data_IF_879360186744
#
_entry.id   IF_879360186744
#
_cell.length_a   1.000
_cell.length_b   1.000
_cell.length_c   1.000
_cell.angle_alpha   90.00
_cell.angle_beta   90.00
_cell.angle_gamma   90.00
#
_symmetry.space_group_name_H-M   'P 1'
#
loop_
_entity.id
_entity.type
_entity.pdbx_description
1 polymer ?
#
# COMPACT_ATOMS: atom_id res chain seq x y z
N UNK A 1 -0.90 -4.85 -19.07
CA UNK A 1 -0.38 -4.29 -19.12
C UNK A 1 -0.27 -2.88 -18.75
N UNK A 2 -1.61 -2.06 -20.02
CA UNK A 2 -1.51 -1.16 -19.46
C UNK A 2 -2.04 0.30 -18.14
N UNK A 3 -2.84 -0.96 -17.71
CA UNK A 3 -3.23 -0.46 -15.98
C UNK A 3 -2.12 -0.39 -15.32
N UNK A 4 -1.33 -1.40 -15.51
CA UNK A 4 -0.41 -1.88 -14.22
C UNK A 4 0.66 -0.14 -14.85
N UNK A 5 1.06 -0.45 -15.73
CA UNK A 5 2.20 0.68 -16.18
C UNK A 5 1.89 2.24 -15.76
N UNK A 6 0.15 2.59 -16.20
CA UNK A 6 -0.09 3.91 -15.38
C UNK A 6 -0.26 4.01 -14.35
N UNK A 7 -0.63 2.90 -13.20
CA UNK A 7 -0.35 2.91 -11.81
C UNK A 7 1.47 3.16 -11.70
N UNK A 8 2.03 2.44 -11.79
CA UNK A 8 3.71 2.38 -11.99
C UNK A 8 4.09 4.37 -12.17
N UNK A 9 3.44 4.52 -13.31
CA UNK A 9 4.14 5.72 -14.12
C UNK A 9 3.19 6.78 -12.58
N UNK A 10 2.31 6.98 -12.29
CA UNK A 10 1.86 7.83 -11.23
C UNK A 10 3.21 8.10 -9.80
N UNK A 11 3.47 6.77 -9.58
CA UNK A 11 4.44 6.16 -8.24
C UNK A 11 5.94 6.83 -9.01
N UNK A 12 6.25 6.96 -10.33
CA UNK A 12 7.70 7.64 -10.82
C UNK A 12 7.40 8.71 -11.43
N UNK A 13 6.18 9.57 -11.29
CA UNK A 13 6.03 10.80 -11.63
C UNK A 13 6.36 11.80 -10.15
N UNK A 14 5.46 11.15 -9.20
CA UNK A 14 6.11 11.83 -8.16
C UNK A 14 7.20 11.89 -7.28
N UNK A 15 7.89 12.89 -7.06
CA UNK A 15 9.52 13.70 -6.76
C UNK A 15 9.50 12.05 -5.34
N UNK A 16 8.38 12.83 -4.53
CA UNK A 16 8.32 12.14 -3.33
C UNK A 16 8.47 10.34 -3.34
N UNK A 17 7.27 9.99 -3.78
CA UNK A 17 7.61 8.97 -4.06
C UNK A 17 8.45 7.93 -4.64
N UNK A 18 8.79 8.65 -5.84
CA UNK A 18 9.98 8.10 -6.68
C UNK A 18 11.46 8.09 -6.02
N UNK A 19 11.80 9.33 -4.87
CA UNK A 19 12.58 9.48 -3.86
C UNK A 19 12.46 8.22 -2.84
N UNK A 20 11.44 7.97 -2.59
CA UNK A 20 11.47 7.24 -1.01
C UNK A 20 11.19 5.07 -1.97
N UNK A 21 10.94 5.40 -2.92
CA UNK A 21 10.77 3.88 -3.51
C UNK A 21 12.14 3.76 -4.23
N UNK A 22 12.64 4.34 -4.99
CA UNK A 22 13.47 4.14 -6.28
C UNK A 22 14.97 3.71 -5.29
N UNK A 23 14.94 4.03 -3.68
CA UNK A 23 15.79 3.07 -2.98
C UNK A 23 16.75 1.87 -2.58
N UNK A 24 17.48 1.53 -3.28
CA UNK A 24 17.64 0.37 -3.29
C UNK A 24 17.99 -0.79 -1.80
N UNK A 25 18.12 0.24 -0.66
CA UNK A 25 18.09 -0.36 1.07
C UNK A 25 16.61 0.11 1.31
N UNK A 26 15.98 -0.40 2.03
CA UNK A 26 14.83 -0.52 3.18
C UNK A 26 15.68 -0.29 4.72
N UNK A 27 15.67 1.08 5.22
CA UNK A 27 16.53 1.55 6.66
C UNK A 27 15.57 1.31 7.32
N UNK A 28 14.46 1.07 7.75
CA UNK A 28 13.39 1.43 8.63
C UNK A 28 12.99 -0.81 8.40
N UNK A 29 12.95 -1.12 9.81
CA UNK A 29 12.90 -2.51 9.77
C UNK A 29 12.11 -2.29 10.83
N UNK A 30 11.11 -2.63 10.98
CA UNK A 30 9.37 -2.29 12.12
C UNK A 30 9.63 -3.42 12.68
N UNK A 31 10.16 -5.30 12.32
CA UNK A 31 10.11 -6.40 12.90
C UNK A 31 11.20 -5.97 14.26
N UNK A 32 12.54 -5.29 13.85
CA UNK A 32 13.53 -5.28 14.76
C UNK A 32 12.72 -3.99 15.92
N UNK A 33 12.61 -2.69 15.18
CA UNK A 33 11.74 -1.81 16.12
C UNK A 33 11.18 -1.84 16.83
N UNK A 34 9.87 -2.88 16.86
CA UNK A 34 8.96 -3.48 17.40
C UNK A 34 9.77 -4.24 18.82
N UNK A 35 10.56 -5.57 18.75
CA UNK A 35 10.76 -5.84 19.52
C UNK A 35 11.99 -5.38 20.21
N UNK A 36 12.59 -4.06 19.86
CA UNK A 36 13.50 -3.43 20.90
C UNK A 36 12.89 -2.34 21.74
N UNK A 37 11.22 -2.44 21.45
CA UNK A 37 10.77 -1.62 22.45
C UNK A 37 10.82 0.02 22.05
N UNK A 38 11.34 0.23 20.59
CA UNK A 38 11.13 1.60 19.94
C UNK A 38 9.89 2.54 19.81
N UNK A 39 9.91 3.79 20.70
CA UNK A 39 8.66 5.00 20.06
C UNK A 39 9.11 5.01 18.91
N UNK A 40 7.82 4.92 17.93
CA UNK A 40 8.07 5.71 16.53
C UNK A 40 6.85 6.62 16.12
N UNK A 41 7.69 7.89 15.76
CA UNK A 41 6.67 8.68 15.34
C UNK A 41 6.39 9.02 13.83
N UNK A 42 4.94 8.37 13.05
CA UNK A 42 5.18 8.48 11.98
C UNK A 42 4.00 9.63 11.46
N UNK A 43 4.22 10.76 10.99
CA UNK A 43 4.03 12.18 10.82
C UNK A 43 3.55 12.03 9.10
N UNK A 44 1.97 11.53 8.73
CA UNK A 44 1.11 11.30 7.44
C UNK A 44 0.48 12.78 7.21
N UNK A 45 0.76 14.32 7.98
CA UNK A 45 0.25 15.43 7.50
C UNK A 45 -0.43 15.60 6.33
N UNK A 46 -1.54 15.56 5.79
CA UNK A 46 -1.97 15.93 4.91
C UNK A 46 -1.34 16.94 4.08
N UNK A 47 -1.86 17.99 4.94
CA UNK A 47 -1.00 19.52 4.47
C UNK A 47 0.14 19.80 4.10
N UNK A 48 1.26 18.44 4.19
CA UNK A 48 2.54 18.34 3.80
C UNK A 48 2.77 17.15 2.56
N UNK A 49 2.57 16.32 2.59
CA UNK A 49 2.56 14.87 1.39
C UNK A 49 1.27 15.16 0.76
N UNK A 50 0.23 15.93 0.86
CA UNK A 50 -1.36 15.27 -0.29
C UNK A 50 -1.93 14.08 1.22
N UNK A 51 -3.22 14.13 0.66
CA UNK A 51 -3.87 13.42 0.89
C UNK A 51 -4.06 11.80 0.46
N UNK A 52 -3.32 12.09 -1.01
CA UNK A 52 -3.38 10.22 -1.70
C UNK A 52 -1.84 9.85 -1.67
N UNK A 53 -0.94 10.45 -0.69
CA UNK A 53 0.04 10.15 -0.18
C UNK A 53 0.31 9.57 1.17
N UNK A 54 -0.53 10.54 1.50
CA UNK A 54 -0.95 10.67 3.19
C UNK A 54 -1.86 9.19 3.64
N UNK A 55 -3.22 8.97 3.08
CA UNK A 55 -3.61 7.42 2.82
C UNK A 55 -2.38 6.08 2.57
N UNK A 56 -1.78 6.46 1.21
CA UNK A 56 -0.68 5.26 0.70
C UNK A 56 -0.10 4.87 1.63
N UNK A 57 0.83 6.03 1.98
CA UNK A 57 2.08 5.37 3.04
C UNK A 57 1.41 4.92 4.89
N UNK A 58 0.18 5.35 4.86
CA UNK A 58 -0.50 5.24 6.02
C UNK A 58 -0.62 3.32 6.20
N UNK A 59 -1.50 2.87 4.74
CA UNK A 59 -1.75 1.56 4.51
C UNK A 59 -0.84 1.10 4.44
N UNK A 60 0.56 1.31 3.76
CA UNK A 60 2.13 0.74 3.65
C UNK A 60 2.11 0.08 5.21
N UNK A 61 2.64 1.20 6.05
CA UNK A 61 3.28 1.00 7.54
C UNK A 61 2.00 -0.14 8.12
N UNK A 62 0.84 0.52 7.89
CA UNK A 62 0.45 -0.67 8.92
C UNK A 62 0.06 -2.13 8.66
N UNK A 63 0.02 -2.34 7.03
CA UNK A 63 0.63 -3.73 6.22
C UNK A 63 1.85 -3.96 6.74
N UNK A 64 2.98 -3.53 6.81
CA UNK A 64 4.34 -3.41 7.26
C UNK A 64 4.54 -3.67 8.65
N UNK A 65 3.53 -2.78 9.90
CA UNK A 65 3.29 -3.64 10.84
C UNK A 65 2.77 -4.68 11.43
N UNK A 66 1.17 -5.20 10.70
CA UNK A 66 0.59 -5.98 10.56
C UNK A 66 1.61 -7.60 10.44
N UNK A 67 2.29 -7.53 9.21
CA UNK A 67 3.72 -8.18 8.69
C UNK A 67 4.72 -8.50 9.47
N UNK A 68 5.30 -7.86 10.91
CA UNK A 68 5.77 -7.42 11.63
C UNK A 68 5.44 -8.46 12.80
N UNK A 69 4.28 -8.09 13.22
CA UNK A 69 3.34 -8.77 14.16
C UNK A 69 2.97 -10.02 13.95
N UNK A 70 2.62 -10.49 12.37
CA UNK A 70 2.84 -12.28 12.31
C UNK A 70 4.12 -12.44 12.05
N UNK A 71 5.05 -11.87 12.17
CA UNK A 71 6.41 -12.56 12.55
C UNK A 71 6.74 -12.88 13.81
N UNK A 72 6.33 -12.55 14.75
CA UNK A 72 6.26 -12.85 16.41
C UNK A 72 5.47 -14.16 16.46
N UNK A 73 4.68 -15.00 15.51
CA UNK A 73 4.02 -16.55 15.75
C UNK A 73 5.45 -16.69 15.70
N UNK A 74 6.93 -16.81 15.89
CA UNK A 74 8.04 -17.71 15.93
C UNK A 74 8.46 -17.76 17.20
N UNK A 75 7.86 -16.54 17.88
CA UNK A 75 8.20 -15.98 19.45
C UNK A 75 7.25 -16.77 20.21
N UNK A 76 7.71 -17.43 21.49
CA UNK A 76 6.72 -17.90 22.40
C UNK A 76 5.70 -16.81 23.03
N UNK A 77 4.68 -17.34 23.34
CA UNK A 77 3.34 -15.60 23.66
C UNK A 77 4.08 -15.07 24.78
N UNK A 78 4.39 -16.17 25.57
CA UNK A 78 4.68 -15.44 27.28
C UNK A 78 6.23 -13.72 27.04
N UNK A 79 6.98 -14.56 25.89
CA UNK A 79 8.01 -13.88 25.83
C UNK A 79 8.12 -12.57 24.49
N UNK A 80 6.77 -12.18 24.12
CA UNK A 80 6.32 -11.18 23.19
C UNK A 80 6.12 -9.68 23.66
N UNK A 81 7.07 -8.93 23.67
CA UNK A 81 6.51 -7.55 24.17
C UNK A 81 5.51 -6.93 23.56
N UNK A 82 4.84 -6.09 24.48
CA UNK A 82 3.80 -5.45 23.55
C UNK A 82 4.12 -3.98 22.89
N UNK A 83 3.15 -4.20 21.74
CA UNK A 83 3.23 -3.13 20.93
C UNK A 83 2.37 -2.15 20.83
N UNK A 84 1.89 -1.16 21.03
CA UNK A 84 1.10 0.08 21.28
C UNK A 84 1.01 0.45 20.16
N UNK A 85 0.36 0.55 19.09
CA UNK A 85 -0.18 1.53 18.10
C UNK A 85 -1.30 2.03 17.74
N UNK A 86 -1.13 3.72 18.23
CA UNK A 86 -1.88 4.52 18.10
C UNK A 86 -2.19 5.27 16.88
N UNK A 87 -3.65 5.61 15.78
CA UNK A 87 -3.77 5.56 14.97
C UNK A 87 -4.50 7.17 15.03
N UNK A 88 -4.31 8.10 14.90
CA UNK A 88 -5.36 8.82 14.87
C UNK A 88 -5.64 9.42 13.37
N UNK A 89 -7.13 9.32 13.14
CA UNK A 89 -8.07 9.73 11.54
C UNK A 89 -7.68 8.21 10.92
N UNK A 90 -7.80 7.13 11.63
CA UNK A 90 -7.78 6.19 11.03
C UNK A 90 -8.47 5.56 9.87
N UNK A 91 -9.47 6.21 9.54
CA UNK A 91 -10.54 6.02 8.06
C UNK A 91 -9.56 6.21 6.94
N UNK A 92 -8.37 7.34 7.44
CA UNK A 92 -8.02 7.72 6.24
C UNK A 92 -6.73 6.30 5.32
N UNK A 93 -6.91 5.42 6.29
CA UNK A 93 -5.08 4.62 5.94
C UNK A 93 -5.88 2.98 6.08
N UNK A 94 -7.00 2.73 6.65
CA UNK A 94 -7.41 1.82 6.50
C UNK A 94 -7.91 1.01 5.20
N UNK A 95 -7.90 0.01 4.91
CA UNK A 95 -8.31 -0.99 3.83
C UNK A 95 -9.31 -2.09 4.28
N UNK A 96 -9.95 -2.84 2.91
CA UNK A 96 -11.11 -3.95 3.84
C UNK A 96 -10.24 -4.89 4.62
N UNK A 97 -8.77 -5.02 4.26
CA UNK A 97 -7.36 -6.06 4.96
C UNK A 97 -7.29 -5.77 6.33
N UNK A 98 -7.77 -4.67 7.09
CA UNK A 98 -7.36 -4.36 8.30
C UNK A 98 -8.35 -5.10 9.14
N UNK A 99 -9.54 -5.36 8.93
CA UNK A 99 -10.18 -6.65 9.24
C UNK A 99 -9.78 -7.70 10.02
N UNK A 100 -8.73 -8.48 9.17
CA UNK A 100 -7.91 -8.99 9.51
C UNK A 100 -6.92 -8.91 10.78
N UNK A 101 -6.69 -7.34 10.95
CA UNK A 101 -5.89 -7.23 12.18
C UNK A 101 -6.55 -7.02 13.49
N UNK A 102 -7.67 -6.54 13.32
CA UNK A 102 -8.28 -6.30 14.43
C UNK A 102 -8.25 -7.58 14.84
N UNK A 103 -8.95 -8.77 14.09
CA UNK A 103 -9.37 -10.06 14.64
C UNK A 103 -7.90 -10.87 15.24
N UNK A 104 -6.59 -10.72 14.88
CA UNK A 104 -5.51 -11.18 15.40
C UNK A 104 -4.70 -10.26 15.80
N UNK A 105 -4.36 -9.63 16.16
CA UNK A 105 -3.53 -8.28 16.21
C UNK A 105 -3.20 -8.67 18.18
N UNK A 106 -4.16 -8.97 18.50
CA UNK A 106 -3.87 -9.30 20.12
C UNK A 106 -3.06 -10.76 20.21
N UNK A 107 -3.33 -11.84 19.50
CA UNK A 107 -2.25 -12.83 19.23
C UNK A 107 -1.00 -12.47 19.40
N UNK A 108 -0.27 -11.42 18.98
CA UNK A 108 0.96 -10.91 18.22
C UNK A 108 1.62 -9.96 19.41
N UNK A 109 0.82 -9.77 20.50
CA UNK A 109 1.01 -8.64 21.51
C UNK A 109 1.17 -7.07 20.69
N UNK A 110 0.28 -6.80 19.51
CA UNK A 110 0.03 -5.81 19.02
C UNK A 110 -1.31 -5.02 19.66
N UNK A 111 -1.39 -4.51 20.84
CA UNK A 111 -2.75 -3.31 21.22
C UNK A 111 -3.08 -2.34 20.30
N UNK A 112 -3.67 -1.99 20.21
CA UNK A 112 -4.52 -0.84 18.66
C UNK A 112 -5.53 0.31 19.89
N UNK A 113 -4.98 1.00 19.65
CA UNK A 113 -5.91 2.60 19.76
C UNK A 113 -6.03 3.31 18.63
N UNK A 114 -7.32 3.19 18.20
CA UNK A 114 -8.02 4.48 17.11
C UNK A 114 -8.68 5.26 17.38
N UNK A 115 -8.61 6.25 16.31
CA UNK A 115 -9.35 7.30 16.63
C UNK A 115 -10.33 8.10 15.37
N UNK A 116 -11.42 8.24 15.02
CA UNK A 116 -11.71 9.00 14.20
C UNK A 116 -13.09 10.05 14.41
N UNK A 117 -13.16 10.69 13.39
CA UNK A 117 -14.56 11.66 13.78
C UNK A 117 -15.89 11.46 14.24
N UNK A 118 -16.21 10.08 13.08
CA UNK A 118 -17.23 9.99 12.66
C UNK A 118 -17.75 8.42 12.03
N UNK A 119 -18.10 7.54 12.39
CA UNK A 119 -18.46 5.77 12.05
C UNK A 119 -18.81 5.98 10.52
N UNK A 120 -19.37 6.88 9.89
CA UNK A 120 -19.64 7.18 8.77
C UNK A 120 -18.76 6.83 7.74
N UNK A 121 -17.79 7.69 8.28
CA UNK A 121 -16.39 7.82 7.36
C UNK A 121 -15.85 5.75 6.89
N UNK A 122 -16.21 5.11 7.74
CA UNK A 122 -15.74 3.78 7.89
C UNK A 122 -16.80 3.16 6.78
N UNK A 123 -16.24 1.97 6.04
CA UNK A 123 -16.23 0.87 4.80
C UNK A 123 -17.70 0.20 5.87
N UNK A 124 -18.76 -0.53 5.82
CA UNK A 124 -19.74 -0.97 6.51
C UNK A 124 -19.02 -2.43 7.31
N UNK A 125 -18.19 -3.15 6.16
CA UNK A 125 -17.35 -4.28 6.89
C UNK A 125 -16.35 -4.06 8.08
N UNK A 126 -15.68 -2.56 8.30
CA UNK A 126 -14.77 -2.21 9.04
C UNK A 126 -15.30 -1.69 10.18
N UNK A 127 -16.08 -0.54 9.94
CA UNK A 127 -17.38 -0.75 11.35
C UNK A 127 -17.76 -1.56 11.99
N UNK A 128 -18.39 -3.02 11.61
CA UNK A 128 -18.92 -4.40 12.08
C UNK A 128 -17.06 -4.73 12.83
N UNK A 129 -16.06 -4.96 12.23
CA UNK A 129 -15.21 -5.25 12.43
C UNK A 129 -14.58 -4.65 13.71
N UNK A 130 -14.59 -3.43 13.92
CA UNK A 130 -13.99 -1.92 14.77
C UNK A 130 -14.87 -2.56 16.25
N UNK A 131 -16.02 -2.26 16.09
CA UNK A 131 -17.22 -2.29 16.98
C UNK A 131 -16.97 -4.20 17.70
N UNK A 132 -17.01 -4.78 16.80
CA UNK A 132 -17.10 -6.05 17.46
C UNK A 132 -15.43 -7.01 17.92
N UNK A 133 -14.47 -6.05 17.70
CA UNK A 133 -13.26 -6.75 17.94
C UNK A 133 -12.76 -5.74 19.17
N UNK A 134 -13.09 -4.65 19.42
CA UNK A 134 -13.07 -3.76 20.37
C UNK A 134 -13.00 -4.03 21.77
N UNK A 135 -12.05 -4.24 22.93
CA UNK A 135 -12.86 -4.43 24.25
C UNK A 135 -13.23 -3.00 24.94
N UNK A 136 -12.57 -1.90 24.53
CA UNK A 136 -13.04 -0.64 25.30
C UNK A 136 -13.20 0.90 23.94
N UNK A 137 -14.40 1.47 24.33
CA UNK A 137 -15.02 2.16 23.55
C UNK A 137 -15.08 3.79 24.22
N UNK A 138 -15.09 4.38 24.07
CA UNK A 138 -14.67 6.31 23.98
C UNK A 138 -15.61 6.80 22.94
N UNK A 139 -16.61 7.35 24.21
CA UNK A 139 -17.56 7.86 22.83
C UNK A 139 -17.47 9.49 23.41
N UNK A 140 -16.83 10.31 22.54
CA UNK A 140 -17.42 12.05 23.09
C UNK A 140 -18.68 12.33 21.81
N UNK A 141 -18.84 13.38 22.18
CA UNK A 141 -20.02 14.02 21.35
C UNK A 141 -19.73 13.71 19.99
N UNK A 142 -21.05 12.95 19.82
CA UNK A 142 -21.21 12.54 18.21
C UNK A 142 -22.85 12.94 17.76
N UNK A 143 -22.95 13.09 15.97
CA UNK A 143 -23.97 12.96 15.38
C UNK A 143 -25.06 12.00 15.72
N UNK A 144 -26.46 12.16 15.04
CA UNK A 144 -27.33 11.73 15.17
C UNK A 144 -27.45 9.86 14.87
N UNK A 145 -26.96 10.18 13.76
CA UNK A 145 -26.60 8.86 13.01
C UNK A 145 -25.71 7.93 13.91
N UNK A 146 -24.66 8.87 14.12
CA UNK A 146 -23.22 7.75 14.59
C UNK A 146 -23.93 7.34 16.32
N UNK A 147 -24.85 8.31 17.02
CA UNK A 147 -25.28 7.74 18.46
C UNK A 147 -25.93 6.73 18.25
N UNK A 148 -27.38 6.58 17.10
CA UNK A 148 -27.71 5.19 16.85
C UNK A 148 -27.04 4.09 16.63
N UNK A 149 -25.82 4.47 16.08
CA UNK A 149 -24.74 3.38 15.87
C UNK A 149 -24.12 2.49 17.08
N UNK A 150 -24.03 3.61 18.22
CA UNK A 150 -23.47 3.47 19.25
C UNK A 150 -24.11 2.84 20.26
N UNK A 151 -25.53 3.26 20.29
CA UNK A 151 -26.57 2.93 21.27
C UNK A 151 -26.69 1.61 21.84
N UNK A 152 -26.31 0.45 21.09
CA UNK A 152 -26.09 -1.15 21.25
C UNK A 152 -24.64 -1.03 22.70
N UNK A 153 -23.62 -0.57 22.48
CA UNK A 153 -22.81 -0.42 23.21
C UNK A 153 -22.55 0.04 24.87
N UNK A 154 -23.83 1.17 24.77
CA UNK A 154 -23.53 2.02 26.13
C UNK A 154 -24.93 1.94 26.36
N UNK A 155 -26.36 1.29 26.00
CA UNK A 155 -27.20 0.98 26.53
C UNK A 155 -27.36 0.01 27.74
N UNK A 156 -28.15 -0.20 28.99
CA UNK A 156 -28.94 0.54 29.27
C UNK A 156 -28.79 1.72 29.38
N UNK A 157 -27.44 2.12 29.78
CA UNK A 157 -27.06 3.43 31.03
C UNK A 157 -27.19 4.83 30.32
N UNK A 158 -26.57 4.64 28.71
CA UNK A 158 -26.87 6.16 28.21
C UNK A 158 -27.50 5.90 26.89
N UNK A 159 -28.57 6.61 26.16
CA UNK A 159 -29.39 6.73 25.23
C UNK A 159 -28.55 7.49 24.05
N UNK A 160 -29.54 7.59 23.35
CA UNK A 160 -28.87 8.67 22.07
C UNK A 160 -28.86 10.08 21.98
N UNK A 161 -29.67 10.58 23.39
CA UNK A 161 -29.92 12.13 23.86
C UNK A 161 -28.83 12.32 24.27
N UNK A 162 -28.09 11.21 25.37
CA UNK A 162 -27.29 11.65 26.56
C UNK A 162 -25.82 11.70 25.21
N UNK A 163 -25.76 11.08 23.91
CA UNK A 163 -24.44 11.08 23.32
C UNK A 163 -24.66 12.17 22.40
N UNK A 164 -25.78 13.14 22.30
CA UNK A 164 -25.25 13.94 21.24
C UNK A 164 -25.17 15.33 22.16
N UNK A 165 -25.55 15.57 23.49
CA UNK A 165 -25.88 16.12 24.22
C UNK A 165 -24.53 16.78 25.22
N UNK A 166 -23.63 15.49 25.20
CA UNK A 166 -21.88 15.74 25.28
C UNK A 166 -21.43 17.37 25.44
N UNK A 167 -21.21 17.51 27.12
CA UNK A 167 -20.56 18.80 26.78
C UNK A 167 -18.94 18.72 26.01
N UNK A 168 -18.35 19.82 26.26
CA UNK A 168 -16.72 20.01 25.63
C UNK A 168 -15.93 19.00 26.98
N UNK A 169 -15.00 18.38 26.16
CA UNK A 169 -14.36 17.43 27.32
C UNK A 169 -14.84 16.15 27.97
N UNK A 170 -16.79 15.82 27.49
CA UNK A 170 -17.01 15.26 28.33
C UNK A 170 -17.30 13.70 27.32
N UNK A 171 -17.17 12.85 28.02
CA UNK A 171 -17.19 11.31 27.46
C UNK A 171 -17.73 10.17 27.98
N UNK A 172 -18.40 9.40 27.00
CA UNK A 172 -18.65 7.66 27.71
C UNK A 172 -17.84 7.04 27.66
N UNK A 173 -17.37 6.61 28.25
CA UNK A 173 -16.74 4.93 28.51
C UNK A 173 -17.41 3.63 29.14
N UNK A 174 -16.69 2.49 27.89
CA UNK A 174 -17.15 1.25 27.87
C UNK A 174 -15.72 0.52 28.27
N UNK A 175 -15.49 0.00 29.24
CA UNK A 175 -14.23 -1.04 29.12
C UNK A 175 -14.71 -2.25 29.51
N UNK A 176 -13.32 -3.59 29.05
CA UNK A 176 -13.22 -4.18 28.97
C UNK A 176 -11.96 -4.44 30.08
N UNK A 177 -11.89 -5.01 31.17
CA UNK A 177 -10.56 -5.06 32.20
C UNK A 177 -10.54 -6.84 32.29
N UNK A 178 -9.45 -7.47 31.96
CA UNK A 178 -9.49 -8.73 32.68
C UNK A 178 -10.18 -10.00 32.08
N UNK A 179 -10.82 -9.31 30.87
CA UNK A 179 -12.17 -10.34 30.04
C UNK A 179 -12.96 -10.16 30.50
N UNK A 180 -13.20 -9.33 31.46
CA UNK A 180 -14.74 -8.82 31.90
C UNK A 180 -15.31 -7.39 31.41
N UNK A 181 -16.78 -7.29 31.13
CA UNK A 181 -17.07 -6.06 30.34
C UNK A 181 -18.24 -5.91 31.69
N UNK A 182 -17.32 -4.15 31.41
CA UNK A 182 -18.23 -3.46 32.79
C UNK A 182 -19.36 -2.40 32.24
N UNK A 183 -20.03 -2.04 33.17
CA UNK A 183 -21.25 -1.20 32.61
C UNK A 183 -20.28 0.25 32.72
N UNK A 184 -20.75 1.25 30.97
CA UNK A 184 -20.60 2.27 30.27
C UNK A 184 -20.73 3.30 31.45
N UNK A 185 -19.65 4.21 31.69
CA UNK A 185 -19.82 5.52 32.98
C UNK A 185 -19.54 7.00 31.96
N UNK A 186 -19.47 7.50 32.32
CA UNK A 186 -19.06 9.33 32.45
C UNK A 186 -17.99 9.73 33.04
N UNK A 187 -17.01 10.24 32.03
CA UNK A 187 -15.57 11.36 32.32
C UNK A 187 -15.57 12.16 31.87
N UNK A 188 -14.92 13.08 32.54
CA UNK A 188 -13.82 14.11 31.91
C UNK A 188 -12.27 14.45 31.11
N UNK A 189 -12.19 14.48 30.08
CA UNK A 189 -10.75 14.50 29.82
C UNK A 189 -10.25 15.39 30.68
N UNK A 190 -8.92 15.05 31.31
CA UNK A 190 -7.67 16.15 31.91
C UNK A 190 -7.28 17.50 31.18
N UNK A 191 -7.16 18.53 31.71
CA UNK A 191 -6.78 19.70 31.08
C UNK A 191 -5.05 19.24 30.47
N UNK A 192 -4.76 19.45 29.63
CA UNK A 192 -3.47 19.30 29.40
C UNK A 192 -2.45 20.17 29.70
N UNK A 193 -1.59 20.79 30.47
CA UNK A 193 -0.64 21.44 31.03
C UNK A 193 0.30 21.13 29.76
N UNK A 194 0.76 22.54 29.54
CA UNK A 194 2.05 23.46 28.70
C UNK A 194 2.85 22.44 29.42
N UNK A 195 4.08 21.50 28.68
CA UNK A 195 5.22 20.73 29.11
C UNK A 195 6.05 21.40 29.33
N UNK A 196 6.34 21.67 30.33
CA UNK A 196 7.19 22.02 31.75
C UNK A 196 8.85 21.96 31.27
N UNK A 197 9.62 20.65 30.66
CA UNK A 197 10.55 20.19 30.14
C UNK A 197 10.92 20.55 28.44
N UNK A 198 12.09 21.14 28.99
CA UNK A 198 12.85 21.31 27.20
C UNK A 198 12.28 19.81 26.50
N UNK A 199 11.75 20.59 24.94
CA UNK A 199 11.66 20.06 23.49
C UNK A 199 12.87 19.16 22.91
N UNK A 200 13.04 17.59 23.25
CA UNK A 200 13.68 17.30 21.84
C UNK A 200 13.72 16.67 20.72
N UNK A 201 12.50 17.57 20.61
CA UNK A 201 12.09 17.78 19.14
C UNK A 201 12.86 17.34 18.16
N UNK A 202 13.71 18.55 17.63
CA UNK A 202 14.82 18.51 16.92
C UNK A 202 15.55 17.37 16.80
N UNK A 203 16.34 16.97 17.85
CA UNK A 203 17.50 15.78 18.24
C UNK A 203 16.68 14.97 17.73
N UNK A 204 16.11 14.62 17.97
CA UNK A 204 14.57 13.74 17.49
C UNK A 204 14.55 13.51 15.59
N UNK A 205 14.48 14.55 15.39
CA UNK A 205 14.37 14.35 13.82
C UNK A 205 15.52 14.52 13.33
N UNK A 206 16.99 15.17 13.79
CA UNK A 206 17.65 14.66 13.12
C UNK A 206 18.27 13.26 13.79
N UNK A 207 18.55 13.05 14.48
CA UNK A 207 18.86 11.31 14.68
C UNK A 207 18.32 10.66 14.50
N UNK A 208 16.64 10.70 13.68
CA UNK A 208 15.87 9.73 12.76
C UNK A 208 16.52 9.79 11.43
N UNK A 209 16.82 11.37 11.04
CA UNK A 209 17.11 11.34 9.50
C UNK A 209 18.54 11.40 9.15
N UNK A 210 20.04 11.12 10.33
CA UNK A 210 20.95 10.87 10.48
C UNK A 210 20.53 8.89 10.13
N UNK A 211 19.83 8.01 10.92
CA UNK A 211 19.79 6.81 10.88
C UNK A 211 18.61 6.29 9.88
N UNK A 212 17.77 6.52 9.46
CA UNK A 212 17.19 6.03 8.49
C UNK A 212 16.98 7.08 7.28
N UNK A 213 17.10 8.13 7.04
CA UNK A 213 17.53 8.64 5.58
C UNK A 213 18.63 9.31 4.85
N UNK A 214 18.59 9.71 3.76
CA UNK A 214 19.60 10.11 3.03
C UNK A 214 19.08 11.54 2.54
N UNK A 215 20.02 12.63 1.84
CA UNK A 215 19.64 14.05 1.26
C UNK A 215 18.42 14.02 0.18
N UNK A 216 17.67 14.29 0.19
CA UNK A 216 16.83 14.50 -1.05
C UNK A 216 17.60 14.22 -2.37
N UNK A 217 18.27 15.53 -2.65
CA UNK A 217 19.54 15.11 -3.71
C UNK A 217 20.32 14.23 -4.01
N UNK A 218 20.98 13.56 -2.71
CA UNK A 218 21.90 12.47 -2.79
C UNK A 218 20.93 11.09 -3.63
N UNK A 219 19.71 10.91 -2.65
CA UNK A 219 18.80 10.16 -3.18
C UNK A 219 18.12 10.43 -4.55
N UNK A 220 18.29 11.14 -4.98
CA UNK A 220 17.71 11.81 -6.95
C UNK A 220 18.81 11.15 -7.98
N UNK A 221 20.27 11.42 -7.33
CA UNK A 221 21.24 11.06 -7.75
C UNK A 221 21.57 9.55 -7.74
N UNK A 222 21.19 9.05 -6.88
CA UNK A 222 21.50 7.59 -6.76
C UNK A 222 20.58 6.54 -7.35
N UNK A 223 19.42 7.14 -7.50
CA UNK A 223 18.39 6.71 -8.14
C UNK A 223 18.07 6.78 -9.92
N UNK A 224 19.15 7.59 -10.46
CA UNK A 224 19.43 7.97 -11.79
C UNK A 224 20.35 7.37 -12.49
N UNK A 225 21.43 7.28 -11.44
CA UNK A 225 22.65 6.41 -11.51
C UNK A 225 22.51 4.87 -11.91
N UNK A 226 21.15 4.58 -10.99
CA UNK A 226 20.80 3.10 -11.06
C UNK A 226 19.76 3.08 -12.22
N UNK A 227 19.11 3.60 -12.54
CA UNK A 227 18.11 3.62 -13.82
C UNK A 227 19.32 3.95 -14.93
N UNK A 228 20.43 4.57 -15.77
CA UNK A 228 20.88 4.37 -16.18
C UNK A 228 21.87 3.59 -16.54
N UNK A 229 22.23 2.69 -15.21
CA UNK A 229 22.49 1.43 -15.11
C UNK A 229 21.95 0.03 -15.41
N UNK A 230 20.41 0.33 -15.38
CA UNK A 230 19.47 -0.83 -15.63
C UNK A 230 19.28 -0.16 -17.48
N UNK A 231 18.93 0.51 -17.61
CA UNK A 231 18.83 1.17 -19.53
C UNK A 231 20.15 0.10 -20.22
N UNK A 232 21.03 0.70 -19.66
CA UNK A 232 22.44 0.34 -20.24
C UNK A 232 22.31 -1.56 -20.27
N UNK A 233 21.81 -2.25 -19.46
CA UNK A 233 22.21 -3.27 -19.31
C UNK A 233 20.81 -4.08 -20.28
N UNK A 234 19.57 -3.26 -20.37
CA UNK A 234 18.75 -3.90 -20.80
C UNK A 234 18.80 -3.78 -22.62
N UNK A 235 19.66 -2.76 -23.22
CA UNK A 235 19.99 -2.19 -23.77
C UNK A 235 21.17 -3.52 -24.67
N UNK A 236 22.37 -3.42 -23.79
CA UNK A 236 22.61 -4.78 -24.06
C UNK A 236 22.19 -6.08 -24.23
N UNK A 237 20.95 -6.38 -23.75
CA UNK A 237 20.57 -7.92 -23.82
C UNK A 237 19.88 -7.70 -25.01
N UNK A 238 19.32 -6.61 -25.48
CA UNK A 238 18.96 -6.20 -26.84
C UNK A 238 19.50 -6.53 -27.91
N UNK A 239 20.38 -6.24 -27.68
CA UNK A 239 21.40 -6.50 -28.90
C UNK A 239 21.79 -7.74 -28.89
N UNK A 240 22.07 -8.25 -27.55
CA UNK A 240 22.90 -9.83 -27.97
C UNK A 240 21.69 -10.31 -28.32
N UNK A 241 20.43 -10.66 -28.08
CA UNK A 241 19.14 -10.95 -28.50
C UNK A 241 19.14 -10.63 -30.32
N UNK A 242 19.62 -9.85 -30.85
CA UNK A 242 18.99 -8.89 -32.01
C UNK A 242 20.14 -9.61 -32.61
N UNK A 243 21.20 -10.24 -32.28
CA UNK A 243 22.86 -10.46 -32.74
C UNK A 243 22.07 -12.36 -33.27
N UNK A 244 21.66 -13.02 -31.82
CA UNK A 244 21.47 -14.34 -31.89
C UNK A 244 20.50 -14.61 -32.64
N UNK A 245 19.07 -13.71 -33.03
CA UNK A 245 17.93 -13.95 -34.12
C UNK A 245 18.71 -13.61 -35.58
N UNK A 246 19.47 -13.05 -35.71
CA UNK A 246 20.37 -13.00 -37.16
C UNK A 246 20.84 -13.90 -37.28
N UNK A 247 21.46 -14.08 -36.80
CA UNK A 247 22.57 -15.63 -36.64
C UNK A 247 21.76 -16.69 -36.86
N UNK A 248 20.80 -16.82 -36.36
CA UNK A 248 19.84 -17.93 -36.48
C UNK A 248 18.76 -18.49 -37.70
N UNK A 249 18.36 -16.90 -38.30
CA UNK A 249 17.77 -16.60 -39.62
C UNK A 249 18.86 -16.84 -40.86
N UNK A 250 20.36 -16.47 -40.42
CA UNK A 250 21.02 -16.75 -41.38
C UNK A 250 21.66 -18.31 -42.06
N UNK A 251 21.67 -18.78 -40.55
CA UNK A 251 22.06 -20.48 -40.41
C UNK A 251 20.39 -21.20 -41.08
N UNK A 252 19.55 -20.75 -40.93
CA UNK A 252 17.91 -20.97 -41.65
C UNK A 252 18.60 -20.84 -43.00
N UNK A 253 18.93 -19.67 -43.23
CA UNK A 253 18.61 -19.42 -44.80
C UNK A 253 19.80 -19.85 -45.69
N UNK A 254 21.26 -20.68 -44.99
CA UNK A 254 22.14 -21.26 -45.81
C UNK A 254 21.86 -22.94 -45.66
N UNK A 255 20.87 -23.11 -44.69
CA UNK A 255 20.45 -25.02 -44.61
C UNK A 255 19.49 -25.17 -46.09
N UNK A 256 18.58 -23.57 -45.93
CA UNK A 256 17.86 -24.06 -47.29
C UNK A 256 18.39 -23.67 -48.81
N UNK A 257 19.17 -22.85 -48.84
CA UNK A 257 20.15 -23.25 -49.81
C UNK A 257 20.74 -24.08 -49.70
N UNK A 258 21.25 -24.86 -49.02
CA UNK A 258 21.89 -26.61 -49.33
C UNK A 258 21.13 -27.72 -49.16
N UNK A 259 19.63 -27.38 -49.15
CA UNK A 259 18.72 -28.47 -49.75
C UNK A 259 18.34 -28.07 -51.24
N UNK A 260 18.05 -27.19 -51.49
CA UNK A 260 17.67 -26.26 -52.78
C UNK A 260 18.73 -26.99 -53.78
N UNK A 261 19.98 -27.22 -53.44
CA UNK A 261 20.48 -27.04 -54.55
C UNK A 261 21.26 -28.94 -55.05
N UNK A 262 20.28 -29.90 -54.32
CA UNK A 262 20.02 -31.26 -54.51
C UNK A 262 19.11 -31.50 -56.04
N UNK A 263 18.57 -31.09 -56.42
CA UNK A 263 17.23 -31.43 -57.76
C UNK A 263 17.43 -30.64 -58.39
N UNK A 264 18.33 -30.15 -59.01
CA UNK A 264 18.57 -29.63 -60.32
C UNK A 264 19.90 -30.48 -61.20
N UNK A 265 19.18 -31.86 -61.64
CA UNK A 265 19.80 -32.87 -62.58
C UNK A 265 18.94 -33.86 -63.15
N UNK A 266 18.38 -33.35 -63.97
CA UNK A 266 17.88 -34.56 -64.95
C UNK A 266 16.21 -34.24 -65.21
N UNK A 267 16.06 -33.79 -66.94
CA UNK A 267 15.07 -34.13 -67.62
C UNK A 267 15.07 -33.07 -68.25
N UNK A 268 14.87 -33.10 -69.69
CA UNK A 268 14.63 -31.92 -70.28
C UNK A 268 13.47 -32.20 -71.40
N UNK A 269 12.53 -31.52 -71.98
CA UNK A 269 11.81 -31.90 -73.08
C UNK A 269 10.39 -31.94 -72.66
N UNK A 270 9.03 -30.87 -73.19
CA UNK A 270 8.77 -30.69 -74.61
C UNK A 270 7.07 -30.01 -74.37
N UNK A 271 7.08 -29.13 -74.91
CA UNK A 271 5.64 -28.79 -75.48
C UNK A 271 4.95 -27.40 -74.70
N UNK A 272 5.10 -26.28 -74.94
CA UNK A 272 3.95 -25.54 -75.53
C UNK A 272 2.50 -25.57 -75.41
N UNK A 273 1.61 -24.44 -75.05
CA UNK A 273 0.31 -23.90 -75.26
C UNK A 273 -0.11 -22.72 -74.31
N UNK A 274 0.20 -21.74 -74.17
CA UNK A 274 -1.15 -20.94 -74.59
C UNK A 274 -2.33 -20.54 -73.61
N UNK A 275 -2.32 -19.28 -73.29
CA UNK A 275 -3.90 -18.39 -72.99
C UNK A 275 -4.20 -18.24 -71.59
N UNK A 276 -3.94 -16.90 -71.35
CA UNK A 276 -5.09 -16.02 -71.76
C UNK A 276 -5.68 -15.18 -70.19
N UNK A 277 -5.19 -13.97 -69.74
CA UNK A 277 -5.77 -13.54 -68.74
C UNK A 277 -7.51 -13.29 -68.46
N UNK A 278 -8.10 -12.87 -67.79
CA UNK A 278 -8.31 -11.74 -67.96
C UNK A 278 -8.68 -11.54 -66.29
N UNK A 279 -8.19 -9.99 -66.25
CA UNK A 279 -8.61 -9.03 -65.44
C UNK A 279 -10.43 -9.21 -64.84
N UNK A 280 -10.53 -8.03 -63.67
CA UNK A 280 -11.31 -7.15 -63.38
C UNK A 280 -11.81 -7.04 -61.64
N UNK A 281 -11.67 -5.85 -61.17
CA UNK A 281 -12.55 -5.04 -60.40
C UNK A 281 -13.38 -5.05 -58.87
N UNK A 282 -12.45 -4.61 -57.90
CA UNK A 282 -12.89 -3.22 -57.39
C UNK A 282 -14.94 -3.40 -57.09
N UNK A 283 -14.42 -2.91 -55.54
CA UNK A 283 -15.35 -2.08 -55.65
C UNK A 283 -15.93 -2.24 -53.65
N UNK A 284 -15.50 -1.23 -52.91
CA UNK A 284 -16.10 0.02 -52.40
C UNK A 284 -17.17 -0.77 -51.26
N UNK A 285 -16.67 0.18 -49.96
CA UNK A 285 -18.07 0.90 -49.13
C UNK A 285 -18.65 -0.03 -47.76
N UNK A 286 -18.81 0.44 -47.05
CA UNK A 286 -18.95 1.18 -46.21
C UNK A 286 -18.94 0.80 -44.26
N UNK A 287 -18.28 2.13 -43.74
CA UNK A 287 -18.68 2.47 -42.79
C UNK A 287 -20.54 2.42 -42.53
N UNK A 288 -20.69 3.08 -41.16
CA UNK A 288 -20.77 3.29 -39.57
C UNK A 288 -21.08 2.98 -38.73
N UNK A 289 -20.85 3.28 -37.81
CA UNK A 289 -21.81 3.76 -36.19
C UNK A 289 -22.23 2.02 -35.71
N UNK A 290 -22.38 2.08 -34.09
CA UNK A 290 -22.68 3.22 -32.95
C UNK A 290 -21.54 2.66 -32.19
#
# INVERSE_FOLDING_TARGET
>A
IIPLVNKLGQFLSDPLLRNIFGQKQNKIDISQLMNEEKIIFINLSKGRIGEENSSFFGSMFLTKIKQAGMERASIPEAERKDFYLYIDEFHNIVTQTFENILSEARKYALNLTMAHQYIGQLLPQVQHAVLGNTGSIICFRVGGEDAVKLKPEFAPIFDVKDMINLAVAEFYIKMTIDGESYDPFSAETLRVLPPTHQSYRKEIIEESRRKYSIPKDDAAKLIAEEEATIIRSVEEKAIIEGKAKRKEKEIASTAIRREGGKEDGEIAEDSSEAKEKPKTKASQEAEPMI
#
